data_IF_733855300033
#
_entry.id   IF_733855300033
#
_cell.length_a   1.000
_cell.length_b   1.000
_cell.length_c   1.000
_cell.angle_alpha   90.00
_cell.angle_beta   90.00
_cell.angle_gamma   90.00
#
_symmetry.space_group_name_H-M   'P 1'
#
loop_
_entity.id
_entity.type
_entity.pdbx_description
1 polymer ?
#
# COMPACT_ATOMS: atom_id res chain seq x y z
N UNK A 1 -19.57 38.60 2.49
CA UNK A 1 -19.29 37.07 2.68
C UNK A 1 -17.96 36.32 3.46
N UNK A 2 -18.39 35.43 4.26
CA UNK A 2 -17.67 35.11 5.12
C UNK A 2 -16.87 33.90 4.32
N UNK A 3 -15.14 33.65 4.47
CA UNK A 3 -14.93 32.44 3.31
C UNK A 3 -13.32 32.46 4.10
N UNK A 4 -13.44 30.62 4.11
CA UNK A 4 -11.86 30.28 4.85
C UNK A 4 -11.00 30.52 3.62
N UNK A 5 -10.83 30.73 2.22
CA UNK A 5 -10.32 31.24 1.37
C UNK A 5 -8.77 31.89 1.71
N UNK A 6 -8.82 32.86 2.81
CA UNK A 6 -7.28 33.59 2.93
C UNK A 6 -6.64 32.76 3.79
N UNK A 7 -7.17 31.44 4.61
CA UNK A 7 -6.47 30.77 5.56
C UNK A 7 -6.07 30.10 4.47
N UNK A 8 -6.63 29.37 3.52
CA UNK A 8 -6.53 28.02 2.58
C UNK A 8 -4.91 28.55 1.62
N UNK A 9 -5.19 29.54 1.33
CA UNK A 9 -4.63 30.34 0.61
C UNK A 9 -3.08 30.60 1.02
N UNK A 10 -2.69 30.65 2.02
CA UNK A 10 -1.99 30.65 2.62
C UNK A 10 -1.26 29.38 3.22
N UNK A 11 -2.46 28.05 3.33
CA UNK A 11 -1.34 27.16 4.07
C UNK A 11 -1.55 25.87 2.66
N UNK A 12 -2.37 26.31 1.84
CA UNK A 12 -1.81 25.72 0.17
C UNK A 12 -0.44 25.04 -0.32
N UNK A 13 0.22 26.06 0.15
CA UNK A 13 1.87 25.72 -0.55
C UNK A 13 2.66 24.74 0.13
N UNK A 14 2.15 24.48 1.44
CA UNK A 14 2.74 23.47 2.36
C UNK A 14 2.31 22.27 1.94
N UNK A 15 1.23 22.04 0.81
CA UNK A 15 0.65 20.57 0.86
C UNK A 15 1.18 19.85 -0.96
N UNK A 16 1.70 18.66 -0.32
CA UNK A 16 2.05 17.77 -1.68
C UNK A 16 0.73 16.76 -2.05
N UNK A 17 1.22 16.09 -3.12
CA UNK A 17 1.26 15.14 -3.46
C UNK A 17 1.99 13.91 -3.78
N UNK A 18 1.38 12.86 -2.62
CA UNK A 18 2.64 11.84 -2.85
C UNK A 18 2.49 10.66 -3.32
N UNK A 19 3.07 9.99 -4.44
CA UNK A 19 2.73 8.80 -5.02
C UNK A 19 3.30 7.70 -4.57
N UNK A 20 3.62 6.60 -4.19
CA UNK A 20 4.52 5.79 -3.23
C UNK A 20 3.99 4.11 -4.78
N UNK A 21 5.24 3.69 -4.62
CA UNK A 21 5.31 2.31 -5.12
C UNK A 21 6.33 1.36 -4.11
N UNK A 22 5.09 0.14 -3.79
CA UNK A 22 6.06 -0.47 -2.79
C UNK A 22 5.17 -2.55 -3.58
N UNK A 23 7.07 -2.85 -3.96
CA UNK A 23 6.72 -4.21 -4.25
C UNK A 23 6.73 -4.64 -2.37
N UNK A 24 5.52 -5.53 -2.81
CA UNK A 24 5.12 -6.62 -1.19
C UNK A 24 5.45 -8.03 -1.73
N UNK A 25 5.54 -9.02 -1.15
CA UNK A 25 6.11 -9.90 -1.28
C UNK A 25 5.03 -11.07 -0.83
N UNK A 26 3.90 -11.34 -1.21
CA UNK A 26 3.33 -12.50 -0.60
C UNK A 26 3.74 -13.45 -0.14
N UNK A 27 3.55 -13.89 1.20
CA UNK A 27 3.85 -14.80 1.59
C UNK A 27 2.97 -16.26 1.37
N UNK A 28 3.21 -16.65 1.20
CA UNK A 28 2.61 -18.30 0.70
C UNK A 28 1.24 -18.68 1.27
N UNK A 29 0.29 -18.03 0.55
CA UNK A 29 -1.45 -18.78 1.20
C UNK A 29 -1.06 -20.38 1.74
N UNK A 30 -0.89 -20.19 3.27
CA UNK A 30 -1.36 -21.86 3.79
C UNK A 30 -2.62 -22.55 3.34
N UNK A 31 -3.39 -21.94 2.80
CA UNK A 31 -4.95 -22.19 2.33
C UNK A 31 -4.24 -23.95 1.88
N UNK A 32 -3.54 -24.25 0.62
CA UNK A 32 -3.15 -25.42 -0.21
C UNK A 32 -2.18 -26.23 1.10
N UNK A 33 -2.26 -26.03 2.27
CA UNK A 33 -1.47 -26.68 3.38
C UNK A 33 -2.39 -27.28 4.43
N UNK A 34 -3.47 -27.03 4.03
CA UNK A 34 -4.58 -27.46 4.60
C UNK A 34 -5.09 -29.09 4.01
N UNK A 35 -5.52 -30.01 5.34
CA UNK A 35 -5.43 -31.31 5.33
C UNK A 35 -6.68 -31.71 4.49
N UNK A 36 -7.74 -30.92 4.71
CA UNK A 36 -8.94 -30.81 4.39
C UNK A 36 -9.22 -30.65 2.55
N UNK A 37 -8.05 -29.90 2.16
CA UNK A 37 -8.33 -29.80 0.53
C UNK A 37 -7.19 -30.61 -0.33
N UNK A 38 -5.74 -31.14 0.35
CA UNK A 38 -5.24 -32.26 -0.04
C UNK A 38 -5.99 -33.66 -0.11
N UNK A 39 -7.29 -33.59 0.48
CA UNK A 39 -7.87 -34.81 0.30
C UNK A 39 -8.78 -34.93 -0.74
N UNK A 40 -9.73 -33.95 -0.84
CA UNK A 40 -10.61 -33.38 -2.15
C UNK A 40 -9.92 -33.12 -3.61
N UNK A 41 -9.11 -32.57 -3.81
CA UNK A 41 -8.15 -31.63 -4.97
C UNK A 41 -6.26 -32.19 -5.03
N UNK A 42 -6.65 -33.26 -4.28
CA UNK A 42 -4.79 -33.74 -4.73
C UNK A 42 -3.64 -33.17 -4.31
N UNK A 43 -2.81 -34.03 -3.92
CA UNK A 43 -1.34 -33.86 -3.71
C UNK A 43 -1.05 -32.80 -4.53
N UNK A 44 -0.98 -33.24 -5.99
CA UNK A 44 -0.26 -32.46 -6.84
C UNK A 44 -0.91 -30.75 -7.31
N UNK A 45 -2.00 -30.54 -6.16
CA UNK A 45 -2.36 -29.18 -6.87
C UNK A 45 -1.35 -28.21 -6.10
N UNK A 46 -0.85 -28.57 -4.64
CA UNK A 46 0.20 -27.80 -3.82
C UNK A 46 0.93 -27.78 -4.67
N UNK A 47 1.98 -28.53 -5.73
CA UNK A 47 3.38 -28.27 -6.29
C UNK A 47 2.80 -27.50 -7.94
N UNK A 48 1.56 -27.63 -8.17
CA UNK A 48 1.27 -26.36 -9.18
C UNK A 48 0.80 -25.18 -8.87
N UNK A 49 0.68 -24.84 -7.53
CA UNK A 49 -0.50 -23.59 -7.33
C UNK A 49 0.89 -23.02 -6.22
N UNK A 50 1.72 -23.67 -5.57
CA UNK A 50 3.15 -23.25 -4.60
C UNK A 50 4.62 -22.79 -5.08
N UNK A 51 4.49 -22.25 -6.34
CA UNK A 51 6.10 -22.17 -6.78
C UNK A 51 6.11 -20.35 -7.16
N UNK A 52 5.80 -19.42 -6.67
CA UNK A 52 6.43 -18.19 -6.50
C UNK A 52 5.86 -17.39 -5.85
N UNK A 53 6.56 -16.85 -4.63
CA UNK A 53 6.20 -15.57 -3.84
C UNK A 53 6.14 -14.58 -4.84
N UNK A 54 4.65 -14.68 -5.27
CA UNK A 54 4.46 -13.17 -6.28
C UNK A 54 4.82 -11.76 -6.12
N UNK A 55 5.42 -11.25 -6.52
CA UNK A 55 5.82 -9.91 -6.99
C UNK A 55 4.78 -8.93 -6.56
N UNK A 56 3.46 -8.10 -6.01
CA UNK A 56 2.56 -6.99 -6.60
C UNK A 56 3.12 -6.21 -5.48
N UNK A 57 2.87 -5.30 -6.87
CA UNK A 57 3.29 -3.72 -6.50
C UNK A 57 2.23 -3.07 -6.22
N UNK A 58 1.98 -2.72 -4.71
CA UNK A 58 0.73 -2.26 -4.21
C UNK A 58 1.75 -0.39 -4.18
N UNK A 59 0.74 0.06 -5.24
CA UNK A 59 1.03 2.14 -5.64
C UNK A 59 0.04 2.38 -4.41
N UNK A 60 0.44 3.31 -4.16
CA UNK A 60 -0.45 4.11 -3.46
C UNK A 60 -0.34 5.61 -3.28
N UNK A 61 -1.23 6.48 -3.72
CA UNK A 61 -1.43 7.45 -3.72
C UNK A 61 -2.07 8.19 -2.56
N UNK A 62 -1.64 9.40 -2.17
CA UNK A 62 -1.85 10.43 -0.98
C UNK A 62 -1.55 11.86 -0.79
N UNK A 63 -2.01 12.29 -0.10
CA UNK A 63 -1.16 14.29 0.32
C UNK A 63 -0.37 13.86 1.55
N UNK A 64 0.29 14.90 1.45
CA UNK A 64 1.48 15.42 2.67
C UNK A 64 1.35 16.66 2.95
N UNK A 65 2.06 16.92 3.97
CA UNK A 65 2.17 17.99 4.24
C UNK A 65 3.53 18.70 4.82
N UNK A 66 4.58 19.34 4.02
CA UNK A 66 5.61 20.06 4.74
C UNK A 66 5.99 20.69 5.88
N UNK A 67 6.26 20.05 6.98
CA UNK A 67 6.50 20.53 8.46
C UNK A 67 7.37 21.65 8.30
N UNK A 68 8.28 21.79 8.10
CA UNK A 68 10.28 21.69 8.37
C UNK A 68 10.62 22.43 7.02
N UNK A 69 11.32 23.92 6.85
CA UNK A 69 11.58 24.37 6.38
C UNK A 69 12.73 23.97 5.20
N UNK A 70 13.56 22.24 5.98
CA UNK A 70 14.40 21.66 5.16
C UNK A 70 13.71 20.45 3.84
N UNK A 71 12.51 20.46 4.20
CA UNK A 71 11.39 19.82 3.22
C UNK A 71 11.10 18.85 4.13
N UNK A 72 11.61 18.49 5.49
CA UNK A 72 10.45 17.31 6.07
C UNK A 72 9.17 17.40 5.74
N UNK A 73 8.34 16.18 4.80
CA UNK A 73 7.22 15.94 4.85
C UNK A 73 6.35 14.77 5.72
N UNK A 74 5.24 14.78 6.12
CA UNK A 74 4.54 13.97 7.18
C UNK A 74 3.22 13.67 5.99
N UNK A 75 3.28 12.60 6.04
CA UNK A 75 2.13 11.59 5.95
C UNK A 75 1.11 10.43 6.47
N UNK A 76 0.17 9.64 6.28
CA UNK A 76 0.07 8.36 6.88
C UNK A 76 0.60 7.42 6.27
N UNK A 77 1.04 6.48 7.30
CA UNK A 77 1.75 5.23 7.62
C UNK A 77 1.19 4.35 6.23
N UNK A 78 -0.20 4.67 5.62
CA UNK A 78 -0.45 3.62 4.30
C UNK A 78 -0.63 4.11 3.24
N UNK A 79 -0.25 5.42 3.04
CA UNK A 79 0.40 6.07 1.99
C UNK A 79 1.81 5.22 1.07
#
# INVERSE_FOLDING_TARGET
>A
MLSYAPVVEQAAPAVVNIFTAKTVQRRRTTLFDDPFFQRFLGPNLGDKFGQQPRERVQNSLGSGVIVRADGLIVTNNHV
#
